data_IF_444978833218
#
_entry.id   IF_444978833218
#
_cell.length_a   1.000
_cell.length_b   1.000
_cell.length_c   1.000
_cell.angle_alpha   90.00
_cell.angle_beta   90.00
_cell.angle_gamma   90.00
#
_symmetry.space_group_name_H-M   'P 1'
#
loop_
_entity.id
_entity.type
_entity.pdbx_description
1 polymer ?
#
# COMPACT_ATOMS: atom_id res chain seq x y z
N UNK A 1 52.59 41.01 7.82
CA UNK A 1 53.44 39.92 8.91
C UNK A 1 53.29 39.01 8.05
N UNK A 2 53.17 37.99 7.49
CA UNK A 2 54.98 37.11 7.52
C UNK A 2 55.01 36.62 8.48
N UNK A 3 54.82 34.88 8.71
CA UNK A 3 56.17 34.12 8.33
C UNK A 3 55.60 32.55 8.53
N UNK A 4 55.47 32.01 8.05
CA UNK A 4 56.86 30.94 6.64
C UNK A 4 57.18 29.99 8.09
N UNK A 5 57.10 28.68 7.70
CA UNK A 5 57.67 27.75 8.36
C UNK A 5 57.70 26.65 7.71
N UNK A 6 58.37 26.20 6.96
CA UNK A 6 58.57 24.95 6.21
C UNK A 6 59.27 23.80 7.16
N UNK A 7 59.28 22.36 6.09
CA UNK A 7 60.23 21.65 6.01
C UNK A 7 60.60 20.90 7.57
N UNK A 8 60.94 19.29 6.91
CA UNK A 8 61.70 18.47 5.92
C UNK A 8 61.81 16.89 6.42
N UNK A 9 61.11 16.04 5.07
CA UNK A 9 61.82 14.69 5.32
C UNK A 9 62.45 14.05 5.87
N UNK A 10 62.31 12.45 5.60
CA UNK A 10 63.46 11.29 5.84
C UNK A 10 62.33 10.10 5.43
N UNK A 11 63.04 9.79 4.32
CA UNK A 11 63.05 8.34 3.20
C UNK A 11 64.22 7.70 4.92
N UNK A 12 63.53 5.99 4.41
CA UNK A 12 64.59 5.18 4.45
C UNK A 12 64.08 3.63 3.96
N UNK A 13 65.00 2.82 3.14
CA UNK A 13 64.16 1.50 2.41
C UNK A 13 64.83 0.67 3.72
N UNK A 14 64.40 -0.71 3.06
CA UNK A 14 65.31 -1.91 2.79
C UNK A 14 63.93 -2.85 2.76
N UNK A 15 63.45 -3.66 1.96
CA UNK A 15 64.58 -4.84 1.03
C UNK A 15 64.99 -6.44 1.97
N UNK A 16 64.23 -7.42 1.04
CA UNK A 16 64.77 -8.76 0.99
C UNK A 16 63.78 -10.03 1.40
N UNK A 17 63.29 -10.61 0.88
CA UNK A 17 63.91 -11.52 -0.12
C UNK A 17 62.99 -12.56 -0.73
N UNK A 18 63.66 -12.73 -1.77
CA UNK A 18 62.98 -14.47 -2.61
C UNK A 18 63.39 -15.30 -1.88
N UNK A 19 62.25 -16.91 -1.72
CA UNK A 19 62.89 -17.74 -2.42
C UNK A 19 62.03 -18.95 -3.35
N UNK A 20 62.58 -19.19 -4.37
CA UNK A 20 61.46 -20.46 -5.32
C UNK A 20 62.20 -21.79 -4.67
N UNK A 21 61.12 -22.69 -4.79
CA UNK A 21 62.06 -24.29 -4.85
C UNK A 21 60.26 -25.31 -5.31
N UNK A 22 60.49 -25.00 -6.66
CA UNK A 22 61.02 -26.09 -7.41
C UNK A 22 59.91 -27.38 -7.77
N UNK A 23 60.20 -27.69 -8.76
CA UNK A 23 59.22 -28.48 -9.65
C UNK A 23 59.60 -29.95 -9.59
N UNK A 24 59.02 -31.37 -9.42
CA UNK A 24 59.54 -32.52 -9.69
C UNK A 24 57.71 -33.27 -9.89
N UNK A 25 58.43 -33.85 -11.47
CA UNK A 25 57.18 -34.38 -12.39
C UNK A 25 57.21 -36.10 -11.72
N UNK A 26 56.11 -36.51 -11.44
CA UNK A 26 55.85 -37.97 -11.54
C UNK A 26 55.38 -38.68 -12.46
N UNK A 27 55.62 -39.31 -13.89
CA UNK A 27 54.66 -39.85 -14.72
C UNK A 27 54.22 -41.12 -14.02
N UNK A 28 53.25 -41.18 -14.20
CA UNK A 28 52.22 -42.78 -13.50
C UNK A 28 51.35 -43.26 -15.23
N UNK A 29 51.39 -44.10 -15.32
CA UNK A 29 50.70 -44.95 -16.64
C UNK A 29 49.05 -44.68 -16.62
N UNK A 30 48.68 -44.50 -17.63
CA UNK A 30 47.53 -44.41 -18.80
C UNK A 30 46.45 -46.18 -18.48
N UNK A 31 45.93 -46.59 -17.68
CA UNK A 31 44.89 -47.14 -18.24
C UNK A 31 43.45 -47.10 -18.79
N UNK A 32 43.36 -47.13 -20.07
CA UNK A 32 41.99 -47.12 -20.86
C UNK A 32 41.32 -47.77 -20.29
N UNK A 33 40.02 -47.07 -19.95
CA UNK A 33 38.72 -47.63 -19.31
C UNK A 33 37.54 -47.05 -19.99
N UNK A 34 37.40 -47.89 -21.18
CA UNK A 34 35.81 -47.82 -22.17
C UNK A 34 34.37 -47.73 -21.31
N UNK A 35 33.94 -46.49 -21.18
CA UNK A 35 33.07 -46.06 -20.38
C UNK A 35 31.84 -46.30 -21.42
N UNK A 36 30.84 -47.24 -21.16
CA UNK A 36 29.74 -47.44 -21.87
C UNK A 36 28.80 -45.92 -21.95
N UNK A 37 28.10 -45.50 -22.52
CA UNK A 37 27.33 -44.13 -22.27
C UNK A 37 26.31 -44.14 -21.03
N UNK A 38 26.20 -44.31 -19.90
CA UNK A 38 25.20 -43.83 -18.97
C UNK A 38 24.31 -42.73 -19.62
N UNK A 39 22.84 -43.41 -20.39
CA UNK A 39 21.79 -42.01 -20.04
C UNK A 39 21.46 -41.77 -18.99
N UNK A 40 21.90 -40.38 -19.35
CA UNK A 40 21.11 -39.46 -17.35
C UNK A 40 19.87 -39.48 -17.97
N UNK A 41 19.26 -39.90 -16.97
CA UNK A 41 17.75 -40.02 -16.83
C UNK A 41 17.82 -38.11 -16.24
N UNK A 42 16.55 -37.57 -16.85
CA UNK A 42 16.19 -35.87 -16.38
C UNK A 42 15.62 -36.28 -15.25
N UNK A 43 16.38 -35.69 -14.35
CA UNK A 43 15.77 -35.62 -13.24
C UNK A 43 14.43 -35.01 -12.97
N UNK A 44 13.10 -35.40 -12.35
CA UNK A 44 11.47 -34.68 -11.92
C UNK A 44 11.87 -33.57 -12.26
N UNK A 45 11.34 -32.95 -12.60
CA UNK A 45 11.13 -31.38 -12.41
C UNK A 45 10.61 -31.15 -11.49
N UNK A 46 11.38 -30.56 -10.01
CA UNK A 46 10.81 -30.32 -8.70
C UNK A 46 9.45 -29.31 -8.90
N UNK A 47 8.26 -30.23 -8.40
CA UNK A 47 6.91 -29.58 -8.35
C UNK A 47 7.24 -28.54 -7.29
N UNK A 48 7.00 -27.54 -7.90
CA UNK A 48 7.11 -25.93 -6.87
C UNK A 48 5.70 -26.38 -5.78
N UNK A 49 6.15 -26.73 -4.78
CA UNK A 49 5.01 -26.98 -3.82
C UNK A 49 4.28 -25.54 -3.45
N UNK A 50 3.30 -25.44 -3.54
CA UNK A 50 2.35 -24.22 -2.88
C UNK A 50 2.59 -24.35 -1.56
N UNK A 51 3.07 -22.66 -1.20
CA UNK A 51 3.11 -22.65 0.59
C UNK A 51 2.07 -22.76 1.32
N UNK A 52 2.32 -23.38 2.29
CA UNK A 52 1.39 -23.51 2.96
C UNK A 52 0.19 -22.44 3.37
N UNK A 53 -1.20 -21.96 3.68
CA UNK A 53 -1.78 -20.98 3.37
C UNK A 53 -2.12 -20.18 2.54
N UNK A 54 -1.79 -20.30 0.75
CA UNK A 54 -1.86 -19.59 -0.34
C UNK A 54 -2.80 -20.72 -0.60
N UNK A 55 -3.75 -19.21 -0.92
CA UNK A 55 -5.23 -19.77 -1.61
C UNK A 55 -5.72 -19.34 -2.82
N UNK A 56 -6.25 -20.04 -3.72
CA UNK A 56 -6.58 -19.07 -4.70
C UNK A 56 -7.79 -17.81 -4.69
N UNK A 57 -7.61 -16.60 -5.04
CA UNK A 57 -9.14 -15.72 -4.69
C UNK A 57 -9.12 -14.59 -5.90
N UNK A 58 -10.15 -14.28 -5.85
CA UNK A 58 -10.38 -12.99 -7.05
C UNK A 58 -9.69 -11.94 -5.87
N UNK A 59 -9.05 -11.16 -7.24
CA UNK A 59 -8.42 -9.42 -6.82
C UNK A 59 -9.38 -8.86 -8.03
N UNK A 60 -9.56 -7.44 -7.02
CA UNK A 60 -10.49 -6.66 -7.87
C UNK A 60 -9.23 -5.73 -7.63
N UNK A 61 -9.24 -4.82 -9.35
CA UNK A 61 -8.09 -3.70 -9.64
C UNK A 61 -9.02 -2.11 -9.82
N UNK A 62 -8.60 -1.71 -8.62
CA UNK A 62 -9.50 -0.19 -8.97
C UNK A 62 -8.23 0.56 -10.27
N UNK A 63 -9.02 1.17 -10.95
CA UNK A 63 -8.62 2.05 -12.45
C UNK A 63 -8.87 3.73 -11.96
N UNK A 64 -8.18 4.61 -13.04
CA UNK A 64 -8.53 5.83 -13.60
C UNK A 64 -8.87 5.43 -15.00
N UNK A 65 -10.11 5.94 -15.03
CA UNK A 65 -10.28 5.48 -16.85
C UNK A 65 -10.57 7.44 -17.41
N UNK A 66 -10.48 8.40 -16.70
CA UNK A 66 -10.83 9.56 -17.55
C UNK A 66 -9.35 10.29 -17.64
N UNK A 67 -9.28 11.32 -18.66
CA UNK A 67 -7.69 11.59 -18.65
C UNK A 67 -7.95 13.34 -17.29
N UNK A 68 -8.94 13.58 -17.29
CA UNK A 68 -9.29 14.44 -15.66
C UNK A 68 -8.65 13.99 -14.47
N UNK A 69 -8.14 13.58 -14.04
CA UNK A 69 -7.65 12.67 -12.96
C UNK A 69 -7.16 13.74 -11.49
N UNK A 70 -7.13 13.63 -10.69
CA UNK A 70 -6.97 14.74 -9.71
C UNK A 70 -5.00 14.72 -9.65
N UNK A 71 -4.02 15.56 -9.04
CA UNK A 71 -2.70 16.10 -9.45
C UNK A 71 -1.97 14.47 -9.14
N UNK A 72 -1.45 14.17 -10.52
CA UNK A 72 -0.17 12.93 -10.48
C UNK A 72 -0.67 12.22 -11.02
N UNK A 73 -1.66 12.25 -12.17
CA UNK A 73 -2.07 11.24 -13.42
C UNK A 73 -1.15 12.06 -14.38
N UNK A 74 0.03 11.69 -15.35
CA UNK A 74 0.06 12.52 -16.55
C UNK A 74 -0.20 11.25 -17.68
N UNK A 75 -0.16 10.02 -17.42
CA UNK A 75 -0.33 9.22 -18.52
C UNK A 75 -2.14 9.31 -18.63
N UNK A 76 -2.39 9.11 -20.29
CA UNK A 76 -3.45 8.99 -21.14
C UNK A 76 -3.84 7.98 -20.51
N UNK A 77 -5.44 7.15 -19.97
CA UNK A 77 -5.80 5.95 -19.69
C UNK A 77 -6.75 5.14 -20.55
N UNK A 78 -6.35 3.99 -20.57
CA UNK A 78 -7.24 3.56 -21.78
C UNK A 78 -8.07 2.27 -20.95
N UNK A 79 -7.81 2.51 -19.31
CA UNK A 79 -8.70 1.85 -18.57
C UNK A 79 -10.34 1.79 -18.78
N UNK A 80 -10.96 0.77 -18.93
CA UNK A 80 -12.48 1.42 -19.29
C UNK A 80 -13.33 1.82 -17.48
N UNK A 81 -12.40 0.76 -16.33
CA UNK A 81 -13.19 0.48 -15.11
C UNK A 81 -12.49 -0.11 -14.15
N UNK A 82 -13.28 -1.24 -13.47
CA UNK A 82 -12.39 -2.36 -12.83
C UNK A 82 -12.54 -3.19 -13.31
N UNK A 83 -11.12 -4.04 -12.73
CA UNK A 83 -10.80 -5.61 -13.35
C UNK A 83 -10.86 -6.16 -12.18
N UNK A 84 -11.32 -7.73 -13.03
CA UNK A 84 -11.34 -8.94 -12.44
C UNK A 84 -10.39 -9.65 -12.31
N UNK A 85 -9.59 -10.29 -11.53
CA UNK A 85 -8.52 -11.58 -11.85
C UNK A 85 -8.80 -12.46 -10.86
N UNK A 86 -8.02 -13.84 -11.16
CA UNK A 86 -7.89 -14.63 -10.67
C UNK A 86 -6.51 -14.79 -9.95
N UNK A 87 -5.98 -14.71 -8.73
CA UNK A 87 -4.89 -15.13 -8.50
C UNK A 87 -4.41 -16.50 -8.04
N UNK A 88 -2.96 -16.82 -8.64
CA UNK A 88 -2.11 -18.12 -8.86
C UNK A 88 -1.88 -18.40 -7.62
N UNK A 89 -2.34 -18.92 -6.01
CA UNK A 89 -1.53 -19.31 -5.05
C UNK A 89 0.20 -19.42 -5.43
N UNK A 90 0.34 -20.33 -6.20
CA UNK A 90 1.60 -20.91 -6.24
C UNK A 90 2.74 -19.42 -6.52
N UNK A 91 2.42 -19.02 -7.16
CA UNK A 91 3.29 -17.86 -7.97
C UNK A 91 2.85 -16.06 -7.65
N UNK A 92 1.32 -15.98 -7.52
CA UNK A 92 0.77 -14.55 -7.30
C UNK A 92 0.80 -14.17 -9.21
N UNK A 93 0.53 -15.07 -9.68
CA UNK A 93 -0.15 -14.70 -11.29
C UNK A 93 -1.52 -14.62 -11.21
N UNK A 94 -1.77 -13.21 -11.62
CA UNK A 94 -3.17 -13.01 -11.84
C UNK A 94 -3.51 -12.72 -13.61
N UNK A 95 -4.73 -13.94 -14.06
CA UNK A 95 -5.68 -14.46 -14.77
C UNK A 95 -6.60 -13.15 -14.84
N UNK A 96 -6.68 -12.66 -15.48
CA UNK A 96 -8.42 -11.69 -15.87
C UNK A 96 -8.73 -12.86 -16.47
N UNK A 97 -10.54 -12.08 -15.01
CA UNK A 97 -12.01 -12.77 -15.62
C UNK A 97 -12.60 -11.99 -16.28
N UNK A 98 -12.59 -10.95 -16.17
CA UNK A 98 -13.45 -9.53 -16.88
C UNK A 98 -12.86 -8.21 -16.50
N UNK A 99 -13.41 -7.21 -17.05
CA UNK A 99 -13.36 -6.07 -17.20
C UNK A 99 -14.91 -5.20 -16.73
N UNK A 100 -15.35 -4.78 -15.88
CA UNK A 100 -16.73 -4.25 -15.52
C UNK A 100 -16.17 -2.20 -15.68
N UNK A 101 -17.56 -2.30 -16.75
CA UNK A 101 -16.83 -0.52 -16.75
C UNK A 101 -17.64 0.31 -15.86
N UNK A 102 -17.12 1.11 -15.45
CA UNK A 102 -17.11 2.16 -14.13
C UNK A 102 -16.18 3.10 -14.32
N UNK A 103 -16.63 4.48 -13.74
CA UNK A 103 -15.85 6.02 -14.19
C UNK A 103 -15.38 5.72 -13.09
N UNK A 104 -13.82 6.32 -12.99
CA UNK A 104 -12.77 6.42 -12.22
C UNK A 104 -12.52 5.63 -10.87
N UNK A 105 -12.98 4.62 -10.54
CA UNK A 105 -13.17 3.67 -9.93
C UNK A 105 -11.60 3.38 -8.83
N UNK A 106 -11.09 4.03 -8.41
CA UNK A 106 -9.68 4.12 -8.07
C UNK A 106 -9.33 3.76 -6.43
N UNK A 107 -10.71 3.88 -5.47
CA UNK A 107 -10.49 2.89 -4.72
C UNK A 107 -11.92 1.96 -4.60
N UNK A 108 -11.17 0.86 -4.01
CA UNK A 108 -12.18 -0.35 -3.81
C UNK A 108 -12.19 -0.78 -2.59
N UNK A 109 -13.48 -1.10 -1.91
CA UNK A 109 -13.55 -1.69 -0.87
C UNK A 109 -14.60 -2.97 -0.52
N UNK A 110 -14.03 -4.10 0.01
CA UNK A 110 -15.26 -5.18 -0.12
C UNK A 110 -16.00 -5.00 1.36
N UNK A 111 -17.12 -5.32 1.64
CA UNK A 111 -18.08 -5.73 2.87
C UNK A 111 -17.69 -7.07 3.78
N UNK A 112 -17.66 -7.05 5.07
CA UNK A 112 -17.09 -8.23 5.79
C UNK A 112 -17.55 -9.96 4.80
N UNK A 113 -18.70 -9.99 4.56
CA UNK A 113 -18.79 -11.13 4.11
C UNK A 113 -18.12 -11.04 2.77
N UNK A 114 -17.45 -10.89 1.92
CA UNK A 114 -17.06 -10.52 0.88
C UNK A 114 -17.88 -10.95 -0.82
N UNK A 115 -19.74 -10.41 0.08
CA UNK A 115 -20.63 -10.89 -1.55
C UNK A 115 -20.72 -9.40 -2.40
N UNK A 116 -20.03 -8.83 -1.36
CA UNK A 116 -20.14 -7.26 -2.36
C UNK A 116 -18.96 -6.52 -2.36
N UNK A 117 -18.99 -5.57 -3.47
CA UNK A 117 -18.05 -4.91 -3.96
C UNK A 117 -18.35 -3.19 -3.91
N UNK A 118 -17.46 -2.49 -3.44
CA UNK A 118 -18.22 -0.94 -3.30
C UNK A 118 -17.04 -0.34 -3.93
N UNK A 119 -17.21 0.57 -4.65
CA UNK A 119 -15.92 1.77 -5.58
C UNK A 119 -16.18 3.10 -5.49
N UNK A 120 -15.36 3.90 -4.93
CA UNK A 120 -15.19 5.91 -5.52
C UNK A 120 -15.60 5.86 -7.00
N UNK A 121 -15.77 6.99 -7.32
CA UNK A 121 -15.89 7.61 -8.61
C UNK A 121 -14.88 8.93 -8.33
N UNK A 122 -13.89 8.61 -8.54
CA UNK A 122 -13.52 10.13 -8.23
C UNK A 122 -13.26 11.21 -9.53
N UNK A 123 -14.31 11.39 -9.29
CA UNK A 123 -14.67 12.84 -10.27
C UNK A 123 -14.92 13.91 -9.76
N UNK A 124 -14.99 15.03 -10.58
CA UNK A 124 -15.21 16.40 -9.85
C UNK A 124 -16.57 16.32 -9.05
N UNK A 125 -18.44 15.55 -9.66
CA UNK A 125 -18.83 15.02 -8.67
C UNK A 125 -18.90 13.95 -8.12
N UNK A 126 -18.28 13.41 -7.29
CA UNK A 126 -17.91 12.49 -6.34
C UNK A 126 -18.93 11.55 -5.79
N UNK A 127 -19.19 10.21 -6.27
CA UNK A 127 -19.78 9.21 -5.91
C UNK A 127 -19.21 7.79 -5.50
N UNK A 128 -20.10 7.18 -5.54
CA UNK A 128 -20.05 5.78 -4.76
C UNK A 128 -20.84 4.51 -5.50
N UNK A 129 -20.16 3.70 -5.86
CA UNK A 129 -20.97 2.88 -6.56
C UNK A 129 -20.82 1.03 -5.86
N UNK A 130 -22.00 0.09 -6.04
CA UNK A 130 -22.33 -0.79 -5.39
C UNK A 130 -22.22 -1.82 -6.79
N UNK A 131 -21.21 -3.13 -6.29
CA UNK A 131 -21.90 -4.36 -7.03
C UNK A 131 -21.74 -5.45 -6.41
N UNK A 132 -22.80 -6.52 -6.41
CA UNK A 132 -22.72 -7.75 -6.17
C UNK A 132 -21.54 -8.66 -6.85
N UNK A 133 -20.78 -9.95 -5.83
CA UNK A 133 -20.00 -10.18 -6.72
C UNK A 133 -20.53 -11.76 -6.23
N UNK A 134 -20.44 -12.23 -7.99
CA UNK A 134 -20.92 -13.89 -8.32
C UNK A 134 -19.81 -14.79 -7.02
N UNK A 135 -19.84 -15.63 -6.43
CA UNK A 135 -19.12 -16.09 -5.19
C UNK A 135 -18.40 -17.51 -6.35
N UNK A 136 -19.03 -17.86 -7.66
CA UNK A 136 -18.35 -18.61 -8.28
C UNK A 136 -17.71 -18.76 -9.21
N UNK A 137 -17.60 -17.52 -9.65
CA UNK A 137 -16.43 -17.10 -11.10
C UNK A 137 -16.27 -15.02 -10.59
N UNK A 138 -16.27 -14.64 -9.69
CA UNK A 138 -15.90 -13.55 -8.83
C UNK A 138 -16.49 -12.09 -9.87
N UNK A 139 -17.50 -12.45 -10.73
CA UNK A 139 -17.89 -11.40 -11.48
C UNK A 139 -18.57 -10.54 -10.97
N UNK A 140 -18.73 -9.18 -11.15
CA UNK A 140 -19.62 -8.11 -10.45
C UNK A 140 -20.78 -7.74 -11.08
N UNK A 141 -21.59 -7.48 -10.77
CA UNK A 141 -23.25 -7.03 -10.97
C UNK A 141 -23.12 -5.68 -10.14
N UNK A 142 -23.46 -4.87 -11.36
CA UNK A 142 -23.62 -3.49 -10.78
C UNK A 142 -25.03 -3.15 -10.03
N UNK A 143 -25.11 -2.89 -8.89
CA UNK A 143 -26.21 -2.63 -8.25
C UNK A 143 -26.71 -0.86 -8.41
N UNK A 144 -26.02 -0.37 -7.88
CA UNK A 144 -26.48 1.36 -7.93
C UNK A 144 -25.28 2.33 -7.94
N UNK A 145 -25.63 3.29 -7.75
CA UNK A 145 -24.60 4.57 -7.13
C UNK A 145 -25.43 5.88 -7.16
N UNK A 146 -24.94 6.39 -5.69
CA UNK A 146 -24.73 7.13 -4.92
C UNK A 146 -23.74 8.62 -5.16
N UNK A 147 -24.88 9.52 -5.07
CA UNK A 147 -23.84 11.16 -4.84
C UNK A 147 -23.18 11.03 -3.73
N UNK A 148 -22.07 11.35 -3.48
CA UNK A 148 -20.98 11.09 -2.19
C UNK A 148 -21.29 12.88 -1.45
N UNK A 149 -22.09 13.64 -2.67
CA UNK A 149 -22.24 15.32 -2.28
C UNK A 149 -21.01 15.96 -2.14
N UNK A 150 -19.63 15.57 -2.57
CA UNK A 150 -18.64 16.12 -2.35
C UNK A 150 -17.65 16.23 -3.74
N UNK A 151 -16.83 16.77 -3.85
CA UNK A 151 -15.69 16.63 -4.64
C UNK A 151 -14.69 15.59 -4.58
N UNK A 152 -14.13 14.69 -5.88
CA UNK A 152 -13.13 13.87 -6.01
C UNK A 152 -13.35 12.63 -4.61
N UNK A 153 -14.63 12.17 -4.97
CA UNK A 153 -14.31 11.03 -3.42
C UNK A 153 -12.71 9.45 -3.85
N UNK A 154 -12.21 9.97 -3.26
CA UNK A 154 -10.76 9.01 -2.92
C UNK A 154 -10.56 7.40 -2.31
N UNK A 155 -11.48 7.61 -1.04
CA UNK A 155 -11.31 6.84 -0.48
C UNK A 155 -12.81 5.76 -0.10
N UNK A 156 -12.54 4.66 0.28
CA UNK A 156 -14.13 4.16 0.77
C UNK A 156 -13.85 3.32 1.89
N UNK A 157 -14.68 2.81 2.83
CA UNK A 157 -14.71 1.47 3.73
C UNK A 157 -16.15 1.15 3.83
N UNK A 158 -15.88 -0.49 4.27
CA UNK A 158 -17.35 -0.39 4.78
C UNK A 158 -17.11 -1.10 6.42
N UNK A 159 -18.16 -0.13 7.02
CA UNK A 159 -18.01 -0.71 8.81
C UNK A 159 -18.18 -1.78 8.28
N UNK A 160 -17.46 -2.74 9.73
CA UNK A 160 -17.44 -3.89 10.19
C UNK A 160 -18.72 -4.82 10.33
N UNK A 161 -19.70 -3.79 11.18
CA UNK A 161 -21.54 -4.41 11.17
C UNK A 161 -21.70 -4.40 9.99
N UNK A 162 -21.31 -4.12 8.29
CA UNK A 162 -21.59 -4.31 7.45
C UNK A 162 -23.09 -3.19 6.88
N UNK A 163 -23.24 -2.23 7.69
CA UNK A 163 -24.67 -1.46 7.67
C UNK A 163 -23.99 0.06 6.91
N UNK A 164 -23.03 0.22 6.97
CA UNK A 164 -22.67 1.61 6.75
C UNK A 164 -21.65 1.66 5.74
N UNK A 165 -21.12 2.62 4.58
CA UNK A 165 -20.36 2.71 3.70
C UNK A 165 -19.76 4.13 4.26
N UNK A 166 -18.53 4.26 4.52
CA UNK A 166 -17.72 5.33 4.88
C UNK A 166 -17.17 6.17 3.82
N UNK A 167 -16.92 7.20 3.18
CA UNK A 167 -16.22 7.85 2.72
C UNK A 167 -15.83 8.88 2.51
N UNK A 168 -14.53 9.67 1.89
CA UNK A 168 -13.56 10.38 2.13
C UNK A 168 -13.89 11.21 0.18
N UNK A 169 -13.82 12.40 0.71
CA UNK A 169 -14.21 13.25 -0.51
C UNK A 169 -13.15 14.51 -0.35
N UNK A 170 -11.81 14.17 -0.85
CA UNK A 170 -10.55 14.91 -0.96
C UNK A 170 -10.69 15.99 -1.14
N UNK A 171 -11.73 16.82 -2.41
CA UNK A 171 -11.33 18.33 -2.61
C UNK A 171 -12.23 19.08 -1.73
N UNK A 172 -13.61 18.63 -1.43
CA UNK A 172 -14.23 19.36 -0.89
C UNK A 172 -14.43 19.39 1.27
N UNK A 173 -13.21 17.98 1.28
CA UNK A 173 -12.71 18.00 2.74
C UNK A 173 -13.74 17.51 3.80
N UNK A 174 -14.61 16.63 2.92
CA UNK A 174 -15.53 15.96 4.11
C UNK A 174 -15.85 14.30 4.05
N UNK A 175 -16.31 13.99 4.84
CA UNK A 175 -16.49 12.60 4.88
C UNK A 175 -18.04 12.07 5.06
N UNK A 176 -18.81 11.49 3.45
CA UNK A 176 -20.32 11.44 3.59
C UNK A 176 -20.57 10.03 4.12
N UNK A 177 -21.64 9.86 4.56
CA UNK A 177 -21.87 8.52 5.40
C UNK A 177 -23.39 7.65 4.83
N UNK A 178 -22.92 6.29 3.95
CA UNK A 178 -24.46 6.05 4.13
C UNK A 178 -24.71 4.64 4.37
N UNK A 179 -26.27 4.52 4.11
CA UNK A 179 -27.10 3.18 4.76
C UNK A 179 -26.53 2.21 3.74
N UNK A 180 -26.22 0.99 4.39
CA UNK A 180 -26.08 -0.29 3.13
C UNK A 180 -27.38 -1.29 3.52
N UNK A 181 -27.96 -1.06 2.07
CA UNK A 181 -29.34 -2.01 1.89
C UNK A 181 -28.70 -3.46 2.08
N UNK A 182 -30.11 -4.01 2.49
CA UNK A 182 -29.92 -5.32 2.80
C UNK A 182 -29.71 -6.41 1.76
N UNK A 183 -29.71 -5.74 0.06
CA UNK A 183 -29.00 -5.81 -1.06
C UNK A 183 -28.04 -6.18 -1.45
N UNK A 184 -27.21 -5.48 -0.60
CA UNK A 184 -25.49 -4.43 -0.58
C UNK A 184 -25.58 -3.10 -1.45
N UNK A 185 -26.99 -3.02 -2.29
CA UNK A 185 -27.16 -1.82 -2.99
C UNK A 185 -26.60 -0.57 -1.91
N UNK A 186 -26.50 1.07 -1.98
CA UNK A 186 -25.90 1.91 -1.29
C UNK A 186 -27.30 2.72 -1.07
N UNK A 187 -28.04 2.96 -0.28
CA UNK A 187 -29.28 3.57 0.35
C UNK A 187 -28.71 5.12 0.92
N UNK A 188 -29.80 5.63 1.69
CA UNK A 188 -29.47 7.43 1.68
C UNK A 188 -28.10 7.80 2.43
N UNK A 189 -27.77 8.97 2.06
CA UNK A 189 -26.75 9.60 2.74
C UNK A 189 -27.51 9.69 4.41
N UNK A 190 -26.58 9.21 5.18
CA UNK A 190 -27.35 9.21 6.60
C UNK A 190 -26.75 10.67 7.30
N UNK A 191 -25.44 10.83 7.15
CA UNK A 191 -24.38 11.87 7.42
C UNK A 191 -23.16 12.60 6.63
N UNK A 192 -23.24 13.49 6.47
CA UNK A 192 -22.11 13.88 5.96
C UNK A 192 -21.01 14.94 7.12
N UNK A 193 -19.89 14.46 7.95
CA UNK A 193 -19.11 15.31 8.89
C UNK A 193 -17.92 16.16 7.57
N UNK A 194 -17.93 17.30 7.94
CA UNK A 194 -17.18 18.50 7.41
C UNK A 194 -15.74 18.36 8.16
N UNK A 195 -14.81 17.89 7.74
CA UNK A 195 -13.61 18.57 8.07
C UNK A 195 -13.09 20.02 8.22
N UNK A 196 -12.24 20.01 9.36
CA UNK A 196 -11.93 21.43 9.54
C UNK A 196 -10.66 22.24 9.88
N UNK A 197 -9.96 23.23 9.86
CA UNK A 197 -8.83 23.84 9.47
C UNK A 197 -7.95 23.23 8.09
N UNK A 198 -6.59 24.19 8.06
CA UNK A 198 -5.48 23.82 6.90
C UNK A 198 -4.13 23.99 7.65
N UNK A 199 -4.03 23.06 7.08
CA UNK A 199 -2.48 23.40 7.19
C UNK A 199 -1.24 24.16 7.34
N UNK A 200 -0.37 24.15 7.14
CA UNK A 200 1.14 25.22 6.65
C UNK A 200 1.96 24.68 6.49
N UNK A 201 1.99 23.61 5.66
CA UNK A 201 3.08 22.39 4.65
C UNK A 201 3.85 23.22 3.68
N UNK A 202 4.46 22.23 3.39
CA UNK A 202 5.55 22.95 2.40
C UNK A 202 4.59 23.14 0.50
N UNK A 203 3.62 22.47 0.70
CA UNK A 203 2.75 22.71 -0.12
C UNK A 203 1.86 23.30 -0.17
N UNK A 204 1.54 24.61 0.07
CA UNK A 204 0.10 25.44 0.26
C UNK A 204 -0.78 25.00 -0.28
N UNK A 205 -0.47 24.57 -1.90
CA UNK A 205 -1.83 24.40 -2.80
C UNK A 205 -2.39 23.36 -2.31
N UNK A 206 -2.20 22.41 -1.73
CA UNK A 206 -2.19 21.30 -1.12
C UNK A 206 -2.59 20.87 0.09
N UNK A 207 -2.66 22.12 0.74
CA UNK A 207 -3.31 22.47 2.22
C UNK A 207 -3.70 23.62 2.46
N UNK A 208 -4.48 24.21 1.54
CA UNK A 208 -5.08 25.77 1.86
C UNK A 208 -6.56 25.08 2.85
N UNK A 209 -7.02 24.26 3.13
CA UNK A 209 -8.04 23.50 3.46
C UNK A 209 -8.08 22.39 3.67
N UNK A 210 -8.78 21.72 4.08
CA UNK A 210 -9.25 20.55 4.29
C UNK A 210 -9.08 19.47 3.33
N UNK A 211 -8.61 18.11 3.23
CA UNK A 211 -8.36 17.42 2.20
C UNK A 211 -8.54 16.00 2.55
N UNK A 212 -9.84 15.84 2.85
CA UNK A 212 -10.03 14.28 3.60
C UNK A 212 -9.63 12.96 2.36
N UNK A 213 -9.16 12.20 2.81
CA UNK A 213 -8.26 11.20 2.14
C UNK A 213 -8.55 9.94 2.48
N UNK A 214 -8.53 9.61 3.82
CA UNK A 214 -8.91 8.41 4.17
C UNK A 214 -10.25 7.83 5.11
N UNK A 215 -11.14 7.52 4.91
CA UNK A 215 -11.99 7.13 6.29
C UNK A 215 -11.78 5.49 6.46
N UNK A 216 -12.01 5.01 7.60
CA UNK A 216 -11.93 3.52 7.99
C UNK A 216 -12.28 3.87 9.65
N UNK A 217 -12.13 2.57 10.45
CA UNK A 217 -12.69 2.11 11.73
C UNK A 217 -11.40 1.38 12.29
N UNK A 218 -10.98 1.58 13.59
CA UNK A 218 -10.27 0.81 14.23
C UNK A 218 -10.76 -0.76 14.29
N UNK A 219 -9.56 -1.63 14.80
CA UNK A 219 -10.01 -2.97 14.43
C UNK A 219 -11.49 -3.70 15.44
N UNK A 220 -11.79 -3.04 16.29
CA UNK A 220 -12.63 -3.00 17.19
C UNK A 220 -13.97 -2.57 16.31
N UNK A 221 -14.08 -1.69 15.51
CA UNK A 221 -15.17 -1.27 15.26
C UNK A 221 -15.91 0.02 16.39
N UNK A 222 -14.80 0.51 17.04
CA UNK A 222 -14.87 1.50 18.47
C UNK A 222 -15.51 2.70 17.76
N UNK A 223 -14.13 3.21 17.64
CA UNK A 223 -13.91 4.67 16.49
C UNK A 223 -13.89 4.74 15.13
N UNK A 224 -14.57 5.64 14.45
CA UNK A 224 -14.08 6.04 13.12
C UNK A 224 -13.36 6.83 12.94
N UNK A 225 -11.77 7.16 11.96
CA UNK A 225 -10.80 7.76 11.88
C UNK A 225 -10.97 8.92 10.21
N UNK A 226 -10.96 9.64 10.16
CA UNK A 226 -10.95 10.23 8.68
C UNK A 226 -9.75 11.04 9.00
N UNK A 227 -8.73 10.79 8.32
CA UNK A 227 -7.49 11.27 7.88
C UNK A 227 -7.62 12.36 6.96
N UNK A 228 -7.10 13.59 7.23
CA UNK A 228 -7.08 15.09 6.27
C UNK A 228 -6.08 15.84 6.21
N UNK A 229 -5.02 15.31 4.89
CA UNK A 229 -3.97 15.59 4.55
C UNK A 229 -3.95 17.25 4.09
N UNK A 230 -4.75 18.04 4.51
CA UNK A 230 -4.98 19.71 4.21
C UNK A 230 -4.89 20.20 5.55
N UNK A 231 -5.52 19.45 6.57
CA UNK A 231 -5.07 19.73 8.12
C UNK A 231 -4.42 19.41 8.72
N UNK A 232 -3.62 18.17 8.33
CA UNK A 232 -2.29 17.43 8.96
C UNK A 232 -2.78 16.94 10.72
N UNK A 233 -4.41 16.24 10.01
CA UNK A 233 -4.95 15.77 11.78
C UNK A 233 -5.34 14.05 11.21
N UNK A 234 -5.61 13.22 12.22
CA UNK A 234 -6.14 11.90 12.12
C UNK A 234 -7.76 12.56 12.84
N UNK A 235 -8.95 13.08 12.25
CA UNK A 235 -10.06 13.15 13.41
C UNK A 235 -10.62 12.00 13.54
N UNK A 236 -10.88 11.59 14.88
CA UNK A 236 -11.82 10.80 15.68
C UNK A 236 -12.84 10.77 16.00
N UNK A 237 -13.66 9.80 15.24
CA UNK A 237 -15.32 10.06 15.39
C UNK A 237 -15.89 8.83 16.05
N UNK A 238 -16.88 8.76 16.43
CA UNK A 238 -17.94 8.11 16.68
C UNK A 238 -19.22 7.96 16.23
N UNK A 239 -19.41 6.43 15.65
CA UNK A 239 -20.50 6.85 14.47
C UNK A 239 -21.68 6.25 15.08
N UNK A 240 -22.77 6.62 15.49
CA UNK A 240 -23.89 5.65 16.13
C UNK A 240 -24.81 4.81 15.02
N UNK A 241 -24.67 3.71 15.22
CA UNK A 241 -24.91 2.49 14.10
C UNK A 241 -26.75 2.85 14.48
N UNK A 242 -27.74 3.37 14.84
CA UNK A 242 -28.97 3.28 14.85
C UNK A 242 -29.29 4.42 13.45
N UNK A 243 -28.69 5.60 14.07
CA UNK A 243 -29.13 6.46 13.11
C UNK A 243 -28.03 7.06 11.85
N UNK A 244 -26.81 6.15 12.03
CA UNK A 244 -25.42 6.52 11.29
C UNK A 244 -25.29 7.93 11.21
N UNK A 245 -25.00 9.00 12.21
CA UNK A 245 -24.19 9.68 12.20
C UNK A 245 -23.18 10.17 12.79
N UNK A 246 -22.36 11.23 12.69
CA UNK A 246 -21.05 11.07 13.31
C UNK A 246 -20.48 12.00 14.35
N UNK A 247 -20.14 11.88 15.31
CA UNK A 247 -19.80 12.73 16.27
C UNK A 247 -18.37 12.35 16.94
N UNK A 248 -18.04 14.06 16.71
CA UNK A 248 -16.17 13.84 17.54
C UNK A 248 -16.11 13.01 18.88
N UNK A 249 -15.43 12.63 18.59
CA UNK A 249 -14.75 12.03 19.69
C UNK A 249 -14.34 13.05 21.28
N UNK A 250 -14.39 12.30 22.24
CA UNK A 250 -13.60 13.16 23.81
C UNK A 250 -12.20 13.61 23.20
N UNK A 251 -11.94 12.75 22.47
CA UNK A 251 -10.02 13.37 22.15
C UNK A 251 -10.68 13.73 20.58
N UNK A 252 -10.68 14.55 19.89
CA UNK A 252 -11.47 14.89 18.72
C UNK A 252 -10.80 14.79 17.80
N UNK A 253 -9.32 14.80 17.54
CA UNK A 253 -8.18 14.31 16.49
C UNK A 253 -6.77 14.20 17.56
N UNK A 254 -6.16 13.52 15.96
CA UNK A 254 -4.28 13.25 16.41
C UNK A 254 -3.83 14.23 15.89
N UNK A 255 -3.18 14.54 16.28
CA UNK A 255 -2.24 15.83 15.02
C UNK A 255 -0.59 15.01 15.17
N UNK A 256 -0.58 15.42 13.34
CA UNK A 256 0.12 14.98 12.98
C UNK A 256 1.53 16.13 12.93
N UNK A 257 2.74 16.29 12.50
CA UNK A 257 3.87 17.33 12.37
C UNK A 257 2.85 18.41 11.38
N UNK A 258 3.33 19.69 11.25
CA UNK A 258 2.95 20.57 10.43
C UNK A 258 3.17 20.47 8.76
N UNK A 259 2.27 20.69 8.13
CA UNK A 259 3.44 20.01 6.69
C UNK A 259 3.44 18.43 6.02
N UNK A 260 2.73 17.79 7.34
CA UNK A 260 3.15 16.38 7.02
C UNK A 260 2.07 15.58 6.56
N UNK A 261 1.30 16.19 5.56
CA UNK A 261 -0.15 15.59 4.89
C UNK A 261 -0.54 14.25 5.19
N UNK A 262 -1.19 13.86 6.30
CA UNK A 262 -1.39 12.88 6.08
C UNK A 262 -2.30 12.04 5.16
N UNK A 263 -1.94 10.93 4.38
CA UNK A 263 -2.50 10.34 3.67
C UNK A 263 -3.45 9.01 4.19
N UNK A 264 -2.78 7.93 4.53
CA UNK A 264 -3.65 6.69 4.78
C UNK A 264 -2.68 6.41 6.21
N UNK A 265 -3.32 5.61 6.90
CA UNK A 265 -3.01 4.97 8.28
C UNK A 265 -3.36 3.25 8.30
N UNK A 266 -2.62 2.77 8.95
CA UNK A 266 -3.21 1.18 9.29
C UNK A 266 -3.11 0.94 10.88
N UNK A 267 -3.65 0.10 11.40
CA UNK A 267 -3.78 -0.22 12.85
C UNK A 267 -2.88 -1.65 12.75
N UNK A 268 -2.50 -1.69 13.45
CA UNK A 268 -1.28 -2.88 13.59
C UNK A 268 -2.34 -4.19 14.70
N UNK A 269 -2.41 -5.24 14.08
CA UNK A 269 -3.20 -6.29 15.04
C UNK A 269 -3.14 -6.48 16.45
N UNK A 270 -2.37 -5.79 16.85
CA UNK A 270 -1.95 -6.00 18.65
C UNK A 270 -3.31 -5.09 19.25
N UNK A 271 -4.06 -3.88 18.34
CA UNK A 271 -4.86 -2.84 18.47
C UNK A 271 -4.32 -1.73 19.51
N UNK A 272 -2.82 -2.19 19.67
CA UNK A 272 -2.19 -0.41 20.72
C UNK A 272 -1.32 0.03 19.96
N UNK A 273 -1.17 0.26 18.38
CA UNK A 273 -0.03 0.53 17.51
C UNK A 273 -1.29 1.19 16.45
N UNK A 274 -0.70 2.24 15.73
CA UNK A 274 -0.81 2.62 14.49
C UNK A 274 0.06 3.72 13.91
N UNK A 275 -0.08 3.54 12.60
CA UNK A 275 1.09 4.52 11.63
C UNK A 275 -0.06 4.95 10.60
N UNK A 276 0.79 6.09 10.60
CA UNK A 276 0.06 7.58 9.69
C UNK A 276 1.12 7.47 8.80
N UNK A 277 0.80 7.14 7.37
CA UNK A 277 1.49 7.82 6.17
C UNK A 277 1.51 9.26 5.53
N UNK A 278 2.71 10.01 5.73
CA UNK A 278 2.50 11.48 5.91
C UNK A 278 3.20 11.14 4.28
N UNK A 279 2.20 12.08 3.29
CA UNK A 279 2.20 12.28 1.92
C UNK A 279 3.10 13.30 1.01
N UNK A 280 3.20 14.60 1.85
CA UNK A 280 3.93 15.50 1.43
C UNK A 280 5.85 15.29 1.83
N UNK A 281 5.74 15.09 3.07
CA UNK A 281 6.85 14.85 3.65
C UNK A 281 8.07 13.58 3.52
N UNK A 282 6.73 12.46 2.80
CA UNK A 282 7.50 11.44 2.67
C UNK A 282 8.15 10.66 4.26
N UNK A 283 6.77 10.66 5.09
CA UNK A 283 7.44 10.12 6.38
C UNK A 283 6.57 9.17 7.22
N UNK A 284 6.30 8.29 7.91
CA UNK A 284 5.95 7.81 8.80
C UNK A 284 6.10 8.20 10.01
N UNK A 285 4.36 8.47 10.33
CA UNK A 285 4.46 8.82 12.09
C UNK A 285 3.92 7.31 12.54
N UNK A 286 4.35 7.38 14.00
CA UNK A 286 3.96 6.36 14.48
C UNK A 286 3.36 6.30 15.94
N UNK A 287 2.11 6.25 16.62
CA UNK A 287 1.31 6.19 17.43
C UNK A 287 1.42 4.75 18.73
N UNK A 288 1.48 4.97 19.46
CA UNK A 288 0.55 4.61 20.52
C UNK A 288 -0.72 4.82 20.24
N UNK A 289 -1.47 3.53 20.92
CA UNK A 289 -3.19 3.77 20.55
C UNK A 289 -3.78 3.38 21.37
N UNK A 290 -4.83 3.97 22.03
CA UNK A 290 -5.68 3.38 23.65
C UNK A 290 -6.73 3.37 22.33
N UNK A 291 -7.86 1.84 22.17
CA UNK A 291 -8.34 1.99 22.12
C UNK A 291 -9.80 2.07 22.57
N UNK A 292 -9.71 2.33 24.04
CA UNK A 292 -10.47 2.43 24.83
C UNK A 292 -11.06 3.92 24.60
N UNK A 293 -10.31 5.03 24.61
CA UNK A 293 -10.41 6.72 24.63
C UNK A 293 -10.31 6.92 23.03
N UNK A 294 -10.18 6.15 21.99
CA UNK A 294 -9.56 6.63 20.63
C UNK A 294 -8.58 7.51 20.35
N UNK A 295 -7.64 7.13 21.17
CA UNK A 295 -6.32 8.48 21.89
C UNK A 295 -5.16 7.95 21.40
N UNK A 296 -4.15 8.79 20.49
CA UNK A 296 -2.91 8.29 20.22
C UNK A 296 -1.60 9.22 20.91
N UNK A 297 -1.04 8.81 21.28
CA UNK A 297 0.62 9.00 21.94
C UNK A 297 1.47 8.78 20.93
N UNK A 298 2.29 10.05 20.61
CA UNK A 298 3.20 9.34 19.24
C UNK A 298 4.49 8.81 19.77
N UNK A 299 5.40 8.33 18.97
CA UNK A 299 6.41 7.62 19.55
C UNK A 299 7.44 7.68 18.58
N UNK A 300 7.38 7.82 17.14
CA UNK A 300 8.41 8.14 16.45
C UNK A 300 8.09 8.59 15.17
N UNK A 301 8.63 9.77 14.20
CA UNK A 301 8.35 9.84 12.99
C UNK A 301 9.94 9.43 12.24
N UNK A 302 9.03 8.84 11.08
CA UNK A 302 10.47 7.55 10.10
C UNK A 302 10.26 8.39 8.15
N UNK A 303 11.52 8.63 8.21
CA UNK A 303 11.46 8.54 6.65
C UNK A 303 10.83 7.58 5.83
N UNK A 304 10.55 7.79 4.73
CA UNK A 304 9.97 6.46 3.26
C UNK A 304 11.62 6.26 2.80
N UNK A 305 12.20 7.37 2.69
CA UNK A 305 13.15 7.16 1.44
C UNK A 305 14.52 6.76 1.48
N UNK A 306 15.56 6.69 0.93
CA UNK A 306 16.93 6.72 1.72
C UNK A 306 17.70 7.90 1.53
N UNK A 307 18.63 7.83 2.52
CA UNK A 307 19.04 9.83 2.97
C UNK A 307 20.03 9.93 1.34
N UNK A 308 20.56 9.17 0.77
CA UNK A 308 21.50 9.58 -0.36
C UNK A 308 19.82 9.84 -1.56
N UNK A 309 18.79 9.64 -1.44
CA UNK A 309 17.36 10.37 -2.41
C UNK A 309 17.34 12.02 -2.43
N UNK A 310 17.35 12.43 -3.70
CA UNK A 310 17.10 14.18 -3.60
C UNK A 310 16.02 14.60 -4.36
N UNK A 311 15.28 13.69 -5.21
CA UNK A 311 14.21 13.97 -5.95
C UNK A 311 13.26 14.12 -5.41
N UNK A 312 11.81 14.33 -5.79
CA UNK A 312 10.77 14.78 -5.74
C UNK A 312 9.89 13.29 -5.53
N UNK A 313 9.27 13.69 -4.03
CA UNK A 313 8.43 11.85 -3.92
C UNK A 313 7.13 12.20 -2.65
N UNK A 314 6.10 11.60 -3.29
CA UNK A 314 5.28 11.61 -2.29
C UNK A 314 4.83 9.84 -2.04
N UNK A 315 3.98 9.80 -0.65
CA UNK A 315 4.36 8.77 -0.30
C UNK A 315 2.43 8.33 -0.80
N UNK A 316 2.05 7.09 -0.77
CA UNK A 316 0.63 6.74 -1.26
C UNK A 316 0.29 5.95 -0.52
N UNK A 317 0.47 4.47 -0.23
CA UNK A 317 -0.04 3.46 0.22
C UNK A 317 0.44 2.70 1.38
N UNK A 318 0.40 1.99 2.58
CA UNK A 318 0.69 1.94 3.90
C UNK A 318 -0.13 0.62 3.64
N UNK A 319 0.72 -0.96 4.54
CA UNK A 319 0.02 -2.06 4.55
C UNK A 319 0.83 -3.01 5.80
N UNK A 320 0.57 -3.16 6.35
CA UNK A 320 0.54 -3.73 7.64
C UNK A 320 0.48 -5.44 7.12
N UNK A 321 1.91 -6.11 7.49
CA UNK A 321 1.89 -7.70 6.81
C UNK A 321 1.14 -8.18 8.18
N UNK A 322 -0.21 -9.36 7.68
CA UNK A 322 -1.19 -10.05 8.32
C UNK A 322 -0.19 -10.72 9.64
N UNK A 323 0.78 -10.97 10.08
CA UNK A 323 1.64 -11.14 10.81
C UNK A 323 2.42 -10.39 12.03
N UNK A 324 1.66 -8.81 11.67
CA UNK A 324 1.69 -8.19 12.82
C UNK A 324 3.38 -7.58 12.62
N UNK A 325 4.61 -8.30 11.98
CA UNK A 325 5.91 -8.52 11.95
C UNK A 325 6.87 -7.53 10.83
N UNK A 326 5.70 -6.58 10.05
CA UNK A 326 6.76 -6.23 9.21
C UNK A 326 5.32 -4.96 8.53
N UNK A 327 5.76 -3.72 8.47
CA UNK A 327 5.05 -2.80 7.51
C UNK A 327 5.73 -2.27 6.14
N UNK A 328 4.70 -2.14 5.04
CA UNK A 328 5.22 -1.49 3.93
C UNK A 328 4.65 -0.54 3.35
N UNK A 329 5.73 0.75 2.36
CA UNK A 329 4.68 1.55 2.06
C UNK A 329 5.19 2.13 0.66
N UNK A 330 4.16 2.66 -0.30
CA UNK A 330 4.62 2.93 -1.40
C UNK A 330 4.95 4.42 -1.67
N UNK A 331 6.27 5.13 -2.77
CA UNK A 331 6.89 5.71 -2.72
C UNK A 331 6.94 6.43 -4.27
N UNK A 332 6.24 7.25 -4.27
CA UNK A 332 5.70 8.25 -6.05
C UNK A 332 6.88 8.70 -6.51
N UNK A 333 7.47 8.58 -7.50
CA UNK A 333 8.97 9.57 -7.47
C UNK A 333 10.07 8.35 -7.42
N UNK A 334 10.25 7.90 -6.44
CA UNK A 334 11.39 7.49 -5.87
C UNK A 334 10.96 5.77 -6.79
N UNK A 335 9.19 5.36 -6.82
CA UNK A 335 9.04 4.49 -7.36
C UNK A 335 9.63 3.03 -7.03
N UNK A 336 9.58 2.84 -5.51
CA UNK A 336 9.80 1.95 -4.74
C UNK A 336 8.81 1.33 -3.64
N UNK A 337 8.99 0.43 -2.93
CA UNK A 337 8.12 -0.23 -1.96
C UNK A 337 9.26 0.01 -0.24
N UNK A 338 8.87 0.76 -0.09
CA UNK A 338 9.82 0.81 1.47
C UNK A 338 9.72 -0.23 2.31
N UNK A 339 10.43 -0.79 3.14
CA UNK A 339 9.79 -2.20 4.22
C UNK A 339 10.40 -1.53 5.13
N UNK A 340 9.74 -2.35 6.34
CA UNK A 340 10.28 -1.96 8.22
C UNK A 340 9.63 -3.39 8.40
N UNK A 341 10.67 -3.76 9.29
CA UNK A 341 10.15 -4.51 10.81
C UNK A 341 9.91 -3.30 11.55
N UNK A 342 8.99 -3.80 12.50
CA UNK A 342 8.38 -3.87 13.69
C UNK A 342 8.87 -3.94 14.81
N UNK A 343 9.37 -3.19 15.61
CA UNK A 343 9.80 -3.62 16.85
C UNK A 343 8.15 -4.14 17.56
N UNK A 344 8.14 -5.73 18.08
CA UNK A 344 7.00 -6.09 19.04
C UNK A 344 7.13 -5.77 20.49
N UNK A 345 7.40 -4.88 21.15
CA UNK A 345 7.14 -4.40 22.33
C UNK A 345 7.42 -2.75 22.21
N UNK A 346 7.81 -2.20 21.18
CA UNK A 346 7.57 -0.84 21.25
C UNK A 346 6.65 -0.07 20.22
N UNK A 347 6.28 -0.99 18.97
CA UNK A 347 5.65 -0.49 17.69
C UNK A 347 6.34 -0.20 17.05
N UNK A 348 7.54 0.31 17.23
CA UNK A 348 8.65 1.22 16.60
C UNK A 348 8.94 0.79 15.17
N UNK A 349 9.19 1.44 14.25
CA UNK A 349 9.78 1.28 12.95
C UNK A 349 11.06 1.33 12.66
N UNK A 350 11.90 0.19 12.02
CA UNK A 350 13.19 0.48 11.40
C UNK A 350 13.02 -0.68 10.01
N UNK A 351 13.68 0.80 9.17
CA UNK A 351 13.67 0.15 7.52
C UNK A 351 14.65 -0.75 7.38
N UNK A 352 14.30 -1.91 6.52
CA UNK A 352 15.42 -3.37 6.45
C UNK A 352 15.44 -3.04 4.73
N UNK A 353 15.12 -2.02 4.47
CA UNK A 353 15.28 -1.69 2.76
C UNK A 353 14.04 -1.20 2.40
N UNK A 354 14.53 -0.80 0.71
CA UNK A 354 13.88 -0.42 -0.14
C UNK A 354 13.86 -1.45 -1.43
N UNK A 355 12.49 -1.81 -1.95
CA UNK A 355 12.19 -2.15 -3.72
C UNK A 355 12.18 -1.60 -4.59
N UNK A 356 12.72 -1.15 -5.54
CA UNK A 356 11.68 -0.68 -6.59
C UNK A 356 10.82 -1.78 -7.03
N UNK A 357 9.50 -0.59 -7.95
CA UNK A 357 8.03 -1.46 -8.16
C UNK A 357 8.41 -1.65 -10.00
N UNK A 358 9.67 -1.43 -10.16
CA UNK A 358 9.79 -2.08 -11.82
C UNK A 358 9.13 -1.16 -12.24
N UNK A 359 8.20 -0.19 -12.34
CA UNK A 359 7.13 0.42 -12.65
C UNK A 359 7.24 2.34 -12.19
N UNK A 360 6.12 3.07 -12.37
CA UNK A 360 6.08 4.44 -11.72
C UNK A 360 5.02 4.86 -11.41
N UNK A 361 5.36 5.23 -10.38
CA UNK A 361 3.91 5.88 -9.59
C UNK A 361 3.10 4.69 -8.96
N UNK A 362 3.77 4.07 -7.95
CA UNK A 362 2.96 3.30 -6.77
C UNK A 362 1.47 3.40 -6.78
N UNK A 363 0.40 3.82 -6.71
CA UNK A 363 -0.69 4.15 -6.16
C UNK A 363 -0.87 3.50 -4.89
N UNK A 364 -1.20 2.24 -5.34
CA UNK A 364 -2.04 1.37 -4.20
C UNK A 364 -1.15 0.17 -4.34
N UNK A 365 -0.97 -0.52 -3.43
CA UNK A 365 -0.59 -1.31 -2.53
C UNK A 365 -1.09 -2.13 -2.16
N UNK A 366 -1.20 -4.02 -1.60
CA UNK A 366 -2.20 -4.83 -1.23
C UNK A 366 -1.70 -5.82 -0.73
N UNK A 367 -1.43 -6.38 0.19
CA UNK A 367 -0.68 -7.57 0.28
C UNK A 367 -2.13 -8.85 1.00
N UNK A 368 -1.64 -10.25 0.00
CA UNK A 368 -2.73 -11.61 0.29
C UNK A 368 -2.80 -12.14 1.21
N UNK A 369 -4.18 -11.95 1.69
CA UNK A 369 -4.09 -12.57 3.10
C UNK A 369 -3.80 -13.38 3.51
N UNK A 370 -3.03 -14.34 2.70
CA UNK A 370 -1.98 -15.38 3.58
C UNK A 370 -0.61 -14.75 4.14
N UNK A 371 -0.41 -13.43 2.92
CA UNK A 371 0.96 -12.58 3.82
C UNK A 371 2.07 -13.56 2.62
N UNK A 372 1.62 -13.87 2.02
CA UNK A 372 2.68 -14.57 0.91
C UNK A 372 3.14 -13.96 -0.15
N UNK A 373 2.48 -12.71 -0.86
CA UNK A 373 2.14 -11.94 -2.02
C UNK A 373 2.31 -10.33 -1.35
N UNK A 374 2.77 -9.41 -2.15
CA UNK A 374 2.22 -7.91 -2.35
C UNK A 374 2.46 -7.29 -3.77
N UNK A 375 1.44 -6.58 -4.14
CA UNK A 375 1.19 -6.12 -5.01
C UNK A 375 0.78 -4.81 -5.20
N UNK A 376 1.92 -4.60 -6.01
CA UNK A 376 2.01 -2.37 -6.47
C UNK A 376 1.35 -2.10 -7.71
N UNK A 377 0.72 -1.00 -7.92
CA UNK A 377 0.04 -0.97 -8.50
C UNK A 377 0.49 0.57 -9.14
N UNK A 378 1.24 0.43 -10.07
CA UNK A 378 1.94 1.53 -11.39
C UNK A 378 1.50 2.09 -11.99
N UNK A 379 0.38 3.14 -11.48
CA UNK A 379 0.09 4.04 -12.45
C UNK A 379 0.53 4.29 -13.32
N UNK A 380 1.44 4.24 -13.78
CA UNK A 380 1.89 5.61 -14.93
C UNK A 380 2.79 4.59 -15.93
N UNK A 381 2.95 2.96 -15.88
CA UNK A 381 3.53 2.29 -16.67
C UNK A 381 2.11 0.88 -17.00
N UNK A 382 1.09 0.73 -16.60
CA UNK A 382 -0.12 0.05 -17.06
C UNK A 382 0.32 -1.22 -16.30
N UNK A 383 0.99 -1.34 -15.18
CA UNK A 383 1.25 -2.84 -14.60
C UNK A 383 0.83 -2.57 -13.06
N UNK A 384 0.95 -4.34 -12.49
CA UNK A 384 1.16 -4.23 -11.21
C UNK A 384 2.28 -5.46 -11.07
N UNK A 385 3.26 -4.80 -9.67
CA UNK A 385 4.30 -5.62 -9.75
C UNK A 385 4.25 -6.47 -8.79
N UNK A 386 4.11 -7.77 -8.83
CA UNK A 386 4.09 -8.51 -8.05
C UNK A 386 5.60 -9.25 -7.18
N UNK A 387 5.45 -9.43 -5.70
CA UNK A 387 6.26 -9.81 -5.07
C UNK A 387 5.92 -10.66 -4.00
N UNK A 388 7.05 -11.48 -4.03
CA UNK A 388 7.16 -12.70 -2.95
C UNK A 388 7.89 -12.03 -1.25
N UNK A 389 6.86 -12.33 -0.44
CA UNK A 389 7.73 -11.78 1.05
C UNK A 389 8.16 -13.11 1.57
N UNK A 390 9.57 -12.52 1.74
CA UNK A 390 10.65 -13.51 2.43
C UNK A 390 10.33 -13.53 3.79
N UNK A 391 10.52 -14.31 4.73
CA UNK A 391 10.44 -14.34 6.37
C UNK A 391 11.00 -13.34 7.04
N UNK A 392 12.13 -12.79 6.43
CA UNK A 392 12.22 -11.31 6.95
C UNK A 392 11.89 -10.46 6.70
N UNK A 393 11.07 -10.18 6.33
CA UNK A 393 9.97 -9.23 5.17
C UNK A 393 10.71 -8.56 4.38
N UNK A 394 11.81 -9.59 3.83
CA UNK A 394 12.26 -8.39 2.59
C UNK A 394 11.30 -8.68 1.22
N UNK A 395 11.41 -8.16 0.28
CA UNK A 395 10.18 -8.44 -1.05
C UNK A 395 11.58 -8.87 -2.35
N UNK A 396 10.92 -10.03 -3.17
CA UNK A 396 11.52 -10.52 -4.33
C UNK A 396 10.50 -10.72 -5.43
N UNK A 397 11.13 -9.30 -6.56
CA UNK A 397 10.28 -9.67 -7.38
C UNK A 397 9.82 -10.39 -8.50
N UNK A 398 8.90 -10.70 -8.99
CA UNK A 398 8.08 -12.05 -9.57
C UNK A 398 7.99 -11.80 -10.72
N UNK A 399 7.10 -10.46 -11.30
CA UNK A 399 6.55 -10.45 -12.10
C UNK A 399 5.94 -9.24 -12.11
N UNK A 400 5.34 -8.51 -13.61
CA UNK A 400 4.77 -7.70 -14.12
C UNK A 400 3.60 -8.11 -14.81
N UNK A 401 2.16 -7.38 -14.42
CA UNK A 401 1.05 -7.89 -14.88
C UNK A 401 0.90 -6.63 -15.69
N UNK A 402 0.35 -6.45 -17.19
CA UNK A 402 -0.24 -5.48 -17.85
C UNK A 402 -1.43 -5.41 -17.28
N UNK A 403 -1.58 -4.20 -16.71
CA UNK A 403 -3.14 -3.70 -16.16
C UNK A 403 -3.33 -2.07 -16.72
N UNK A 404 -4.21 -1.62 -17.35
CA UNK A 404 -3.79 -0.05 -17.65
C UNK A 404 -4.43 0.29 -16.33
N UNK A 405 -3.68 1.54 -16.05
CA UNK A 405 -3.46 2.73 -15.23
C UNK A 405 -4.16 2.04 -14.02
N UNK A 406 -3.65 0.73 -13.11
CA UNK A 406 -3.66 0.46 -11.61
C UNK A 406 -3.83 1.44 -10.84
N UNK A 407 -4.98 1.56 -9.72
CA UNK A 407 -4.30 2.53 -8.63
C UNK A 407 -4.63 1.84 -7.39
N UNK A 408 -5.32 0.68 -6.87
CA UNK A 408 -5.51 0.08 -6.38
C UNK A 408 -6.38 -1.56 -5.92
N UNK A 409 -5.70 -2.37 -5.03
CA UNK A 409 -5.88 -3.62 -5.32
C UNK A 409 -6.39 -4.51 -4.29
N UNK A 410 -7.57 -5.15 -4.45
CA UNK A 410 -8.72 -5.78 -3.03
C UNK A 410 -8.82 -7.34 -3.41
N UNK A 411 -8.56 -7.90 -2.13
CA UNK A 411 -8.48 -9.07 -2.04
C UNK A 411 -9.80 -9.80 -1.79
N UNK A 412 -10.68 -10.43 -2.87
CA UNK A 412 -11.90 -10.86 -2.69
C UNK A 412 -11.93 -12.71 -2.17
N UNK A 413 -13.18 -12.75 -2.20
CA UNK A 413 -13.11 -14.69 -1.91
C UNK A 413 -12.73 -15.15 -2.32
N UNK A 414 -12.82 -16.71 -2.20
CA UNK A 414 -11.82 -17.99 -2.54
C UNK A 414 -12.31 -17.71 -3.75
N UNK A 415 -11.78 -18.44 -4.70
CA UNK A 415 -11.73 -18.96 -5.96
C UNK A 415 -11.61 -20.49 -6.84
#
# INVERSE_FOLDING_TARGET
>A
MATRGDCSTGQNQSSSGLTRREFIPLLGAAAIVTAAPRTVASAPSSASSTPPGAVSRFVYVGTYTAPDVPPGGTHPSTAIGISVFRMNPRDGELALVETVPAENPSFLALDPTLTHLYSVNENLAGRVSAYAIDPANGTLTFLNTASANGKHTTHLSVHPSAQYLLAANYTSGDFPIFRIQPNGSIGPMTDEFPSEGNGTGPNPDRQEGPHAHQILTDLDAQHVFGVDLGADKVNVLNLDLGTGLLTPNTVPFAPVASGSGPRHMAFHPDRQHAYVLDELVSSITVFAYDPVRGAFIWLQTISTLPERFHGSNTTAEIRIHPSGRFLYNTNRGHNSITMYAIDPDTGKLEVIGWQSTRGEWPRGMNIDPSGTFLYAANQNTDTIAVFRIKSNGQLNGTKLIRTPTPVDVEFGPLA
#
